data_IF_889609890572
#
_entry.id   IF_889609890572
#
_cell.length_a   1.000
_cell.length_b   1.000
_cell.length_c   1.000
_cell.angle_alpha   90.00
_cell.angle_beta   90.00
_cell.angle_gamma   90.00
#
_symmetry.space_group_name_H-M   'P 1'
#
loop_
_entity.id
_entity.type
_entity.pdbx_description
1 polymer ?
#
# COMPACT_ATOMS: atom_id res chain seq x y z
N UNK A 1 -4.93 11.36 1.03
CA UNK A 1 -2.75 10.80 0.88
C UNK A 1 -2.80 9.50 1.60
N UNK A 2 -1.93 9.15 0.64
CA UNK A 2 -1.20 7.55 1.08
C UNK A 2 0.47 7.92 1.04
N UNK A 3 0.41 6.75 2.25
CA UNK A 3 2.15 6.54 2.27
C UNK A 3 2.83 5.13 1.98
N UNK A 4 4.13 4.79 1.77
CA UNK A 4 4.60 3.89 1.79
C UNK A 4 5.72 3.46 2.40
N UNK A 5 5.58 3.39 3.47
CA UNK A 5 6.39 2.60 4.41
C UNK A 5 7.66 1.56 4.14
N UNK A 6 8.78 1.67 4.56
CA UNK A 6 9.69 0.22 4.41
C UNK A 6 10.31 -0.21 5.80
N UNK A 7 10.15 -1.19 5.55
CA UNK A 7 11.53 -2.02 6.56
C UNK A 7 12.32 -2.42 6.35
N UNK A 8 13.54 -1.72 5.86
CA UNK A 8 14.63 -2.32 5.77
C UNK A 8 14.99 -3.57 6.11
N UNK A 9 14.47 -3.82 7.74
CA UNK A 9 15.31 -4.79 8.08
C UNK A 9 14.66 -6.06 8.36
N UNK A 10 13.06 -5.66 8.20
CA UNK A 10 12.45 -7.28 8.14
C UNK A 10 12.42 -7.49 6.62
N UNK A 11 12.52 -6.53 5.38
CA UNK A 11 11.98 -6.73 4.41
C UNK A 11 11.37 -6.54 3.90
N UNK A 12 9.96 -5.70 4.50
CA UNK A 12 8.59 -5.12 4.14
C UNK A 12 8.29 -3.89 3.84
N UNK A 13 7.13 -3.57 3.16
CA UNK A 13 6.97 -2.58 2.52
C UNK A 13 5.41 -2.68 2.91
N UNK A 14 4.89 -1.59 2.95
CA UNK A 14 3.50 -1.22 3.85
C UNK A 14 2.59 0.14 3.12
N UNK A 15 1.87 -0.39 2.58
CA UNK A 15 0.82 0.49 2.08
C UNK A 15 -0.59 1.15 2.94
N UNK A 16 0.14 2.69 3.31
CA UNK A 16 -1.18 3.00 4.36
C UNK A 16 -2.28 4.42 3.96
N UNK A 17 -3.02 4.78 4.00
CA UNK A 17 -3.82 6.15 4.02
C UNK A 17 -3.49 6.85 5.38
N UNK A 18 -3.14 6.27 6.27
CA UNK A 18 -3.67 6.76 7.75
C UNK A 18 -1.99 7.25 7.98
N UNK A 19 -2.55 8.60 8.55
CA UNK A 19 -0.88 9.26 8.79
C UNK A 19 -0.73 9.44 10.22
N UNK A 20 -1.49 8.34 11.10
CA UNK A 20 -1.25 7.77 12.43
C UNK A 20 -0.47 6.62 12.33
N UNK A 21 0.16 6.20 11.06
CA UNK A 21 0.76 4.66 10.87
C UNK A 21 1.92 5.35 11.27
N UNK A 22 2.27 6.25 10.15
CA UNK A 22 3.54 7.24 10.12
C UNK A 22 4.40 7.35 11.18
N UNK A 23 3.53 8.30 12.38
CA UNK A 23 3.75 8.21 13.85
C UNK A 23 4.00 7.13 14.51
N UNK A 24 3.42 6.16 14.38
CA UNK A 24 3.42 4.63 15.50
C UNK A 24 4.53 4.02 14.87
N UNK A 25 4.77 3.96 13.82
CA UNK A 25 5.86 2.58 12.91
C UNK A 25 7.63 3.98 12.36
N UNK A 26 7.64 4.27 13.96
CA UNK A 26 8.59 5.47 13.44
C UNK A 26 10.11 4.36 13.16
N UNK A 27 9.90 3.05 13.01
CA UNK A 27 11.12 2.40 12.60
C UNK A 27 10.90 2.08 10.86
N UNK A 28 10.14 2.64 10.56
CA UNK A 28 9.87 2.32 9.01
C UNK A 28 9.73 3.36 8.55
N UNK A 29 10.49 3.58 7.09
CA UNK A 29 11.34 4.89 6.70
C UNK A 29 10.06 4.85 5.66
N UNK A 30 9.51 6.33 5.22
CA UNK A 30 8.81 6.72 4.57
C UNK A 30 9.28 6.84 3.10
N UNK A 31 9.24 6.10 2.34
CA UNK A 31 10.05 5.52 0.79
C UNK A 31 8.95 6.42 -0.70
N UNK A 32 7.59 6.51 -0.06
CA UNK A 32 6.80 7.45 -1.13
C UNK A 32 5.82 8.02 -0.67
N UNK A 33 5.17 9.03 -1.11
CA UNK A 33 3.85 9.16 -0.79
C UNK A 33 3.05 9.94 -1.80
N UNK A 34 1.93 9.30 -1.93
CA UNK A 34 0.90 9.67 -2.81
C UNK A 34 -0.80 10.31 -2.60
N UNK A 35 -1.19 10.81 -3.62
CA UNK A 35 -2.42 11.20 -3.27
C UNK A 35 -3.59 10.63 -3.58
N UNK A 36 -2.96 9.37 -4.53
CA UNK A 36 -3.87 7.76 -4.82
C UNK A 36 -3.26 6.75 -3.95
N UNK A 37 -4.18 5.92 -4.01
CA UNK A 37 -3.92 4.38 -3.26
C UNK A 37 -3.03 3.16 -4.74
N UNK A 38 -3.26 3.99 -5.58
CA UNK A 38 -3.51 3.10 -6.93
C UNK A 38 -2.05 3.35 -7.18
N UNK A 39 -1.37 5.02 -6.63
CA UNK A 39 -0.23 5.05 -6.98
C UNK A 39 0.94 4.82 -5.86
N UNK A 40 0.25 4.82 -4.86
CA UNK A 40 1.24 3.97 -3.69
C UNK A 40 1.26 2.75 -3.76
N UNK A 41 0.25 1.91 -4.11
CA UNK A 41 0.28 0.45 -4.52
C UNK A 41 1.77 -0.02 -5.43
N UNK A 42 1.24 1.13 -6.65
CA UNK A 42 2.27 0.40 -7.61
C UNK A 42 3.76 1.24 -6.93
N UNK A 43 4.44 2.08 -5.92
CA UNK A 43 5.47 2.34 -5.85
C UNK A 43 5.88 1.05 -4.78
N UNK A 44 4.99 0.65 -4.04
CA UNK A 44 5.11 -0.16 -3.15
C UNK A 44 5.31 -1.68 -3.68
N UNK A 45 4.66 -2.27 -5.12
CA UNK A 45 5.10 -3.36 -5.94
C UNK A 45 6.35 -3.08 -6.20
N UNK A 46 7.11 -1.74 -6.68
CA UNK A 46 8.47 -1.62 -7.57
C UNK A 46 9.81 -1.85 -6.41
N UNK A 47 9.15 -1.04 -5.36
CA UNK A 47 10.27 -1.16 -3.95
C UNK A 47 10.19 -2.65 -3.72
N UNK A 48 9.04 -3.57 -3.80
CA UNK A 48 9.44 -5.03 -3.52
C UNK A 48 9.72 -5.76 -4.49
N UNK A 49 9.29 -5.78 -5.39
CA UNK A 49 10.57 -6.76 -6.84
C UNK A 49 11.98 -5.67 -6.71
N UNK A 50 12.19 -5.22 -6.46
CA UNK A 50 13.33 -4.63 -6.49
C UNK A 50 14.58 -5.43 -5.50
N UNK A 51 14.10 -5.14 -4.43
CA UNK A 51 14.22 -5.87 -3.04
C UNK A 51 13.88 -6.63 -2.73
N UNK A 52 13.39 -7.80 -3.03
CA UNK A 52 12.40 -8.77 -2.92
C UNK A 52 12.04 -9.14 -1.15
N UNK A 53 11.05 -7.70 -1.12
CA UNK A 53 10.49 -7.84 -0.17
C UNK A 53 9.10 -8.10 -0.09
N UNK A 54 8.51 -8.03 1.16
CA UNK A 54 7.01 -8.35 1.28
C UNK A 54 6.12 -7.08 1.21
N UNK A 55 5.05 -7.32 0.39
CA UNK A 55 4.09 -5.81 0.46
C UNK A 55 3.33 -6.24 1.43
N UNK A 56 2.69 -5.94 2.36
CA UNK A 56 1.90 -5.24 3.79
C UNK A 56 1.09 -4.23 2.97
N UNK A 57 -0.47 -4.24 3.08
CA UNK A 57 -1.43 -2.98 2.92
C UNK A 57 -2.63 -2.63 3.73
N UNK A 58 -2.77 -1.91 4.70
CA UNK A 58 -4.29 -1.75 5.34
C UNK A 58 -5.20 -1.18 4.09
N UNK A 59 -6.14 -2.05 4.12
CA UNK A 59 -7.23 -1.81 3.17
C UNK A 59 -8.42 -1.04 4.12
N UNK A 60 -8.34 0.05 4.45
CA UNK A 60 -9.26 0.81 4.55
C UNK A 60 -10.54 0.70 4.10
N UNK A 61 -11.92 0.46 5.04
CA UNK A 61 -12.92 0.25 4.39
C UNK A 61 -13.74 1.17 3.40
N UNK A 62 -12.82 2.41 3.41
CA UNK A 62 -13.61 3.41 2.14
C UNK A 62 -12.98 2.80 0.94
N UNK A 63 -11.78 2.31 1.09
CA UNK A 63 -11.16 1.53 -0.67
C UNK A 63 -12.03 0.35 -0.31
N UNK A 64 -11.75 -0.51 0.18
CA UNK A 64 -12.56 -1.63 0.48
C UNK A 64 -13.92 -1.47 -0.73
N UNK A 65 -14.85 -0.74 -0.56
CA UNK A 65 -15.67 -0.40 -1.60
C UNK A 65 -15.46 -0.54 -2.98
N UNK A 66 -14.23 0.11 -3.34
CA UNK A 66 -13.61 0.34 -4.68
C UNK A 66 -12.97 -1.08 -4.79
N UNK A 67 -12.54 -1.47 -4.19
CA UNK A 67 -11.31 -2.22 -4.64
C UNK A 67 -12.88 -3.78 -5.21
N UNK A 68 -13.68 -3.61 -4.14
CA UNK A 68 -15.12 -4.48 -4.46
C UNK A 68 -15.59 -4.21 -5.87
N UNK A 69 -15.91 -2.79 -5.63
CA UNK A 69 -16.22 -2.78 -6.95
C UNK A 69 -15.51 -3.08 -8.35
N UNK A 70 -14.11 -2.60 -8.43
CA UNK A 70 -13.11 -3.58 -9.36
C UNK A 70 -13.59 -4.88 -9.43
N UNK A 71 -13.50 -5.54 -8.46
CA UNK A 71 -13.39 -7.33 -8.38
C UNK A 71 -14.62 -7.44 -9.04
N UNK A 72 -16.00 -7.09 -8.99
CA UNK A 72 -17.24 -7.28 -9.40
C UNK A 72 -17.18 -7.30 -10.80
N UNK A 73 -16.44 -6.13 -11.28
CA UNK A 73 -16.39 -5.83 -12.85
C UNK A 73 -16.05 -7.18 -13.37
N UNK A 74 -14.81 -8.09 -12.82
CA UNK A 74 -14.28 -8.56 -13.32
C UNK A 74 -15.02 -9.84 -13.50
N UNK A 75 -15.52 -10.02 -12.41
CA UNK A 75 -16.79 -11.43 -12.51
C UNK A 75 -17.83 -10.87 -13.28
N UNK A 76 -17.84 -10.57 -14.47
CA UNK A 76 -19.13 -10.37 -15.18
C UNK A 76 -18.46 -10.37 -17.19
N UNK A 77 -17.31 -10.76 -16.52
CA UNK A 77 -16.86 -11.50 -18.25
C UNK A 77 -16.92 -12.75 -18.56
N UNK A 78 -18.54 -13.21 -18.44
CA UNK A 78 -18.60 -14.46 -19.27
C UNK A 78 -19.98 -14.15 -20.10
#
# INVERSE_FOLDING_TARGET
MYWVLVDWKEGRVLVTGRPSDVDELREWDVAYEAESWDEAYQAALLIADEEDFVVEWYLDEEIGQKAKKRLVGLKNVQ
#
